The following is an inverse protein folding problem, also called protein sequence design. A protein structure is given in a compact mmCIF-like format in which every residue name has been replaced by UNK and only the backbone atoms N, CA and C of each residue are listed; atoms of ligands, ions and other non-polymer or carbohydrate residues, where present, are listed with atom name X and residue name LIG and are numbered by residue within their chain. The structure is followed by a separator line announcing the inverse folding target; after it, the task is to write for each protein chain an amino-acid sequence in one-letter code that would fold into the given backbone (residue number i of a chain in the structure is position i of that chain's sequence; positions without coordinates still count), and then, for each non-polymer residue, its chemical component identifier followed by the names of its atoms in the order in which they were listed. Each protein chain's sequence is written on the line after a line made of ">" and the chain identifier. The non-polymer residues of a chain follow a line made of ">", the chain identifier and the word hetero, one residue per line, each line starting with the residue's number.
data_IF_532149729807
#
_entry.id   IF_532149729807
#
_cell.length_a   1.000
_cell.length_b   1.000
_cell.length_c   1.000
_cell.angle_alpha   90.00
_cell.angle_beta   90.00
_cell.angle_gamma   90.00
#
_symmetry.space_group_name_H-M   'P 1'
#
loop_
_entity.id
_entity.type
_entity.pdbx_description
1 polymer ?
#
# COMPACT_ATOMS: atom_id res chain seq x y z
N UNK A 1 13.96 5.76 -22.13
CA UNK A 1 12.47 5.00 -22.03
C UNK A 1 11.64 4.53 -23.02
N UNK A 2 11.81 3.33 -23.53
CA UNK A 2 10.99 3.27 -24.93
C UNK A 2 9.60 2.84 -24.28
N UNK A 3 8.57 3.48 -25.41
CA UNK A 3 7.36 3.69 -25.38
C UNK A 3 6.66 2.67 -26.11
N UNK A 4 7.30 1.31 -25.86
CA UNK A 4 6.76 0.05 -26.30
C UNK A 4 4.99 0.01 -26.29
N UNK A 5 4.10 0.42 -26.53
CA UNK A 5 2.46 0.78 -26.26
C UNK A 5 2.26 -1.02 -26.63
N UNK A 6 3.00 -2.33 -26.27
CA UNK A 6 2.73 -3.47 -26.20
C UNK A 6 2.45 -3.49 -24.65
N UNK A 7 0.95 -4.29 -24.69
CA UNK A 7 0.63 -5.11 -23.32
C UNK A 7 1.49 -5.77 -22.85
N UNK A 8 2.37 -6.28 -22.07
CA UNK A 8 2.76 -7.27 -21.11
C UNK A 8 1.64 -8.31 -20.24
N UNK A 9 1.57 -9.70 -20.77
CA UNK A 9 0.74 -10.38 -19.94
C UNK A 9 -0.68 -10.66 -20.67
N UNK A 10 -1.59 -10.86 -19.66
CA UNK A 10 -2.54 -11.76 -20.42
C UNK A 10 -3.15 -10.54 -20.71
N UNK A 11 -4.08 -10.62 -21.99
CA UNK A 11 -5.16 -9.61 -22.40
C UNK A 11 -6.05 -9.30 -21.67
N UNK A 12 -6.17 -7.59 -20.97
CA UNK A 12 -7.05 -7.09 -20.16
C UNK A 12 -7.88 -6.35 -20.65
N UNK A 13 -9.33 -6.77 -20.36
CA UNK A 13 -10.43 -5.47 -20.83
C UNK A 13 -9.93 -4.25 -20.01
N UNK A 14 -9.27 -4.07 -18.96
CA UNK A 14 -9.40 -2.69 -17.74
C UNK A 14 -8.64 -1.64 -18.93
N UNK A 15 -9.05 -0.56 -18.69
CA UNK A 15 -7.92 0.54 -19.10
C UNK A 15 -7.02 0.56 -18.20
N UNK A 16 -5.88 0.98 -19.22
CA UNK A 16 -4.76 1.29 -18.12
C UNK A 16 -4.27 2.17 -16.89
N UNK A 17 -5.73 2.90 -16.80
CA UNK A 17 -5.83 4.00 -15.52
C UNK A 17 -6.61 2.86 -14.46
N UNK A 18 -7.16 2.16 -14.76
CA UNK A 18 -8.07 1.55 -13.38
C UNK A 18 -6.89 0.22 -13.35
N UNK A 19 -5.51 -0.57 -14.36
CA UNK A 19 -4.96 -1.38 -13.95
C UNK A 19 -3.85 -0.47 -13.31
N UNK A 20 -3.53 0.87 -12.82
CA UNK A 20 -2.59 1.35 -12.66
C UNK A 20 -3.25 1.32 -11.10
N UNK A 21 -4.78 1.90 -11.20
CA UNK A 21 -5.37 2.32 -9.65
C UNK A 21 -5.34 1.40 -9.18
N UNK A 22 -5.77 0.09 -9.71
CA UNK A 22 -5.62 -1.78 -9.15
C UNK A 22 -4.37 -2.09 -8.47
N UNK A 23 -3.21 -1.73 -9.55
CA UNK A 23 -2.26 -2.21 -9.17
C UNK A 23 -1.39 -1.59 -7.93
N UNK A 24 -1.72 -0.29 -7.72
CA UNK A 24 -1.50 0.65 -6.77
C UNK A 24 -1.84 0.39 -4.94
N UNK A 25 -2.75 0.22 -5.45
CA UNK A 25 -4.36 -0.32 -4.52
C UNK A 25 -3.88 -1.82 -3.74
N UNK A 26 -3.44 -2.31 -4.56
CA UNK A 26 -2.88 -3.65 -3.80
C UNK A 26 -1.37 -4.16 -3.29
N UNK A 27 -1.10 -2.57 -3.82
CA UNK A 27 0.55 -2.46 -3.32
C UNK A 27 0.37 -1.92 -1.63
N UNK A 28 -0.95 -1.04 -1.71
CA UNK A 28 -0.55 -0.49 -0.65
C UNK A 28 -1.18 -1.47 0.57
N UNK A 29 -2.01 -2.14 0.48
CA UNK A 29 -2.46 -3.05 1.54
C UNK A 29 -1.29 -4.18 2.26
N UNK A 30 -0.18 -4.51 1.54
CA UNK A 30 1.28 -4.87 2.52
C UNK A 30 1.67 -3.89 3.13
N UNK A 31 1.61 -2.70 2.61
CA UNK A 31 2.18 -1.54 3.84
C UNK A 31 1.34 -0.75 4.70
N UNK A 32 -0.24 -0.97 4.63
CA UNK A 32 -1.29 -1.24 5.92
C UNK A 32 -0.46 -2.10 6.58
N UNK A 33 -0.72 -3.19 6.24
CA UNK A 33 -0.21 -4.39 7.14
C UNK A 33 0.89 -4.13 7.95
N UNK A 34 2.08 -3.99 7.10
CA UNK A 34 3.08 -3.50 7.60
C UNK A 34 3.22 -2.53 8.96
N UNK A 35 2.37 -1.66 8.67
CA UNK A 35 2.43 -0.91 9.77
C UNK A 35 1.43 -0.92 11.10
N UNK A 36 0.29 -1.99 10.77
CA UNK A 36 -0.66 -2.63 11.36
C UNK A 36 0.60 -3.58 12.22
N UNK A 37 1.60 -4.63 11.38
CA UNK A 37 2.61 -5.68 12.74
C UNK A 37 3.50 -4.56 13.55
N UNK A 38 3.92 -3.71 13.30
CA UNK A 38 4.65 -3.04 14.07
C UNK A 38 4.12 -2.33 15.32
N UNK A 39 2.67 -1.85 14.86
CA UNK A 39 2.22 -1.27 15.92
C UNK A 39 1.40 -1.94 17.21
N UNK A 40 1.36 -3.77 16.45
CA UNK A 40 0.81 -4.68 17.12
C UNK A 40 2.10 -5.42 17.85
N UNK A 41 3.17 -4.97 17.51
CA UNK A 41 4.71 -5.65 18.15
C UNK A 41 5.15 -4.55 19.22
N UNK A 42 4.36 -3.31 19.14
CA UNK A 42 4.62 -2.54 20.22
C UNK A 42 3.65 -2.86 21.80
N UNK A 43 2.37 -2.85 20.92
CA UNK A 43 1.71 -3.38 22.15
C UNK A 43 1.46 -4.72 22.87
N UNK A 44 2.37 -5.61 21.82
CA UNK A 44 2.60 -6.74 22.93
C UNK A 44 3.77 -7.49 23.54
N UNK A 45 4.84 -5.89 23.71
CA UNK A 45 6.23 -5.75 23.99
C UNK A 45 7.18 -6.81 23.39
N UNK A 46 6.94 -6.72 22.03
CA UNK A 46 7.77 -7.80 21.63
C UNK A 46 9.49 -7.43 21.65
N UNK A 47 10.25 -8.13 21.44
CA UNK A 47 11.52 -7.72 21.94
C UNK A 47 12.18 -7.28 20.56
N UNK A 48 12.66 -5.79 19.79
CA UNK A 48 13.14 -5.65 19.10
C UNK A 48 12.33 -5.05 18.50
N UNK A 49 10.88 -4.34 18.88
CA UNK A 49 10.13 -3.11 18.33
C UNK A 49 10.15 -1.92 19.04
N UNK A 50 10.43 -0.73 18.38
CA UNK A 50 10.64 0.49 19.23
C UNK A 50 9.52 1.02 18.63
N UNK A 51 9.49 2.12 19.82
CA UNK A 51 8.53 3.45 19.24
C UNK A 51 9.01 4.05 18.09
N UNK A 52 10.70 4.64 17.85
CA UNK A 52 11.11 5.07 17.20
C UNK A 52 11.22 4.16 15.79
N UNK A 53 11.25 3.16 15.90
CA UNK A 53 11.49 2.16 14.21
C UNK A 53 9.41 2.16 13.79
N UNK A 54 8.39 1.97 14.98
CA UNK A 54 7.57 2.02 14.54
C UNK A 54 6.56 3.20 13.83
N UNK A 55 7.26 5.04 14.32
CA UNK A 55 7.63 5.95 13.90
C UNK A 55 8.00 6.39 12.72
N UNK A 56 9.47 5.96 12.38
CA UNK A 56 10.18 6.16 11.08
C UNK A 56 9.38 5.31 10.29
N UNK A 57 9.20 3.25 10.21
CA UNK A 57 8.26 3.33 9.31
C UNK A 57 7.04 3.99 8.66
N UNK A 58 6.34 4.18 9.76
CA UNK A 58 4.94 5.31 9.30
C UNK A 58 5.11 6.34 8.22
N UNK A 59 5.97 6.92 8.95
CA UNK A 59 6.47 8.19 8.63
C UNK A 59 6.89 7.83 6.87
N UNK A 60 7.75 6.86 7.21
CA UNK A 60 8.46 5.92 5.78
C UNK A 60 7.54 5.98 4.20
N UNK A 61 6.02 5.25 4.76
CA UNK A 61 5.10 4.75 4.36
C UNK A 61 4.58 6.58 3.73
N UNK A 62 4.11 7.14 4.96
CA UNK A 62 3.20 8.19 4.49
C UNK A 62 3.78 9.12 3.80
N UNK A 63 5.32 9.46 3.64
CA UNK A 63 6.22 9.68 2.08
C UNK A 63 6.13 9.64 1.11
N UNK A 64 5.80 8.74 1.03
CA UNK A 64 5.73 7.71 -0.64
C UNK A 64 4.81 7.53 -0.87
N UNK A 65 3.18 7.90 -0.05
CA UNK A 65 1.88 7.80 -0.70
C UNK A 65 1.77 8.93 -1.18
N UNK A 66 2.38 9.84 -1.07
CA UNK A 66 2.43 11.74 -2.24
C UNK A 66 2.67 11.06 -3.20
N UNK A 67 3.80 10.64 -3.63
CA UNK A 67 3.75 10.20 -5.21
C UNK A 67 3.32 9.08 -5.79
N UNK A 68 2.60 7.69 -4.98
CA UNK A 68 1.74 7.49 -5.24
C UNK A 68 0.44 7.68 -5.38
N UNK A 69 -0.44 8.19 -5.18
CA UNK A 69 -1.71 9.27 -4.56
C UNK A 69 -1.40 10.34 -6.11
N UNK A 70 -0.55 10.86 -6.29
CA UNK A 70 0.12 11.83 -7.66
C UNK A 70 -0.10 10.70 -8.63
N UNK A 71 0.52 9.53 -8.74
CA UNK A 71 0.56 8.80 -9.75
C UNK A 71 -0.82 8.36 -10.28
N UNK A 72 -1.54 8.37 -9.35
CA UNK A 72 -3.23 7.66 -9.42
C UNK A 72 -3.81 9.05 -10.25
N UNK A 73 -3.52 10.40 -9.66
CA UNK A 73 -4.24 11.52 -9.73
C UNK A 73 -4.25 12.07 -10.94
N UNK A 74 -3.04 12.00 -11.32
CA UNK A 74 -2.89 12.75 -12.76
C UNK A 74 -2.88 12.30 -13.98
N UNK A 75 -3.13 10.75 -14.05
CA UNK A 75 -3.45 10.23 -15.54
C UNK A 75 -5.25 10.07 -15.00
N UNK A 76 -5.98 9.87 -14.12
CA UNK A 76 -7.18 10.18 -14.32
C UNK A 76 -7.65 11.50 -14.47
N UNK A 77 -7.01 12.62 -14.04
CA UNK A 77 -7.19 14.37 -14.32
C UNK A 77 -6.87 14.44 -16.20
N UNK A 78 -5.74 13.62 -16.49
CA UNK A 78 -5.34 13.52 -17.91
C UNK A 78 -6.39 13.29 -18.72
N UNK A 79 -7.23 11.94 -18.57
CA UNK A 79 -8.62 10.74 -19.02
C UNK A 79 -9.65 11.92 -18.61
N UNK A 80 -10.01 13.10 -17.88
CA UNK A 80 -10.59 13.92 -18.44
C UNK A 80 -11.97 14.13 -17.18
N UNK A 81 -11.13 13.60 -15.97
CA UNK A 81 -11.61 13.66 -14.78
C UNK A 81 -11.15 14.94 -14.20
N UNK A 82 -12.68 15.83 -13.40
CA UNK A 82 -12.57 16.97 -12.72
C UNK A 82 -11.38 16.86 -11.67
N UNK A 83 -10.47 18.10 -11.49
CA UNK A 83 -9.20 18.23 -10.52
C UNK A 83 -9.76 17.53 -9.30
N UNK A 84 -10.69 17.63 -8.68
CA UNK A 84 -11.06 17.13 -7.37
C UNK A 84 -11.40 16.15 -7.07
N UNK A 85 -12.06 15.27 -8.10
CA UNK A 85 -12.54 13.87 -8.74
C UNK A 85 -11.01 13.09 -8.35
N UNK A 86 -10.35 13.30 -9.26
CA UNK A 86 -9.40 12.80 -9.61
C UNK A 86 -8.26 12.95 -8.03
N UNK A 87 -8.34 14.28 -7.50
CA UNK A 87 -7.88 13.90 -6.12
C UNK A 87 -8.14 12.95 -5.57
N UNK A 88 -9.68 12.96 -5.01
CA UNK A 88 -10.03 11.79 -3.78
C UNK A 88 -9.70 10.34 -4.44
N UNK A 89 -9.83 10.00 -5.84
CA UNK A 89 -9.50 8.75 -6.65
C UNK A 89 -8.16 8.15 -5.79
N UNK A 90 -7.23 9.33 -5.98
CA UNK A 90 -6.13 9.18 -5.41
C UNK A 90 -5.79 9.30 -3.75
N UNK A 91 -6.72 9.65 -3.49
CA UNK A 91 -6.55 9.55 -1.72
C UNK A 91 -7.21 8.39 -1.51
N UNK A 92 -8.66 8.01 -1.98
CA UNK A 92 -9.35 7.06 -1.72
C UNK A 92 -8.45 5.44 -2.39
N UNK A 93 -7.85 5.21 -3.16
CA UNK A 93 -6.78 4.30 -3.52
C UNK A 93 -5.95 3.93 -2.30
N UNK A 94 -5.35 4.53 -1.37
CA UNK A 94 -5.24 4.56 -0.43
C UNK A 94 -5.63 4.02 1.60
N UNK A 95 -6.81 4.07 1.01
CA UNK A 95 -7.92 3.86 2.01
C UNK A 95 -7.38 2.27 2.75
N UNK A 96 -6.87 1.09 1.75
CA UNK A 96 -7.23 0.49 2.39
C UNK A 96 -5.80 -0.24 3.35
N UNK A 97 -4.82 0.80 3.10
CA UNK A 97 -3.64 1.02 4.36
C UNK A 97 -4.01 0.83 5.60
N UNK A 98 -4.93 1.96 6.34
CA UNK A 98 -5.90 1.81 7.20
C UNK A 98 -6.77 0.33 7.90
N UNK A 99 -7.19 0.21 6.88
CA UNK A 99 -7.93 -1.33 6.55
C UNK A 99 -7.07 -2.42 7.12
N UNK A 100 -6.15 -2.32 5.99
CA UNK A 100 -4.96 -3.51 6.51
C UNK A 100 -4.37 -3.11 7.74
N UNK A 101 -3.84 -1.72 8.24
CA UNK A 101 -3.43 -2.19 9.76
C UNK A 101 -4.35 -2.43 10.79
N UNK A 102 -5.58 -2.06 10.10
CA UNK A 102 -6.41 -2.39 11.57
C UNK A 102 -6.86 -3.89 11.50
N UNK A 103 -6.68 -4.15 10.42
CA UNK A 103 -7.06 -6.11 10.39
C UNK A 103 -5.97 -6.76 10.96
N UNK A 104 -4.89 -6.34 10.58
CA UNK A 104 -3.37 -6.92 11.20
C UNK A 104 -3.57 -6.83 12.38
N UNK A 105 -3.79 -5.41 13.54
CA UNK A 105 -4.28 -5.19 14.56
C UNK A 105 -4.75 -6.18 15.44
N UNK A 106 -6.55 -6.15 15.05
CA UNK A 106 -7.03 -7.38 15.45
C UNK A 106 -6.70 -8.67 15.64
N UNK A 107 -6.11 -9.13 14.30
CA UNK A 107 -5.18 -10.57 14.26
C UNK A 107 -4.16 -10.63 14.63
N UNK A 108 -3.34 -10.02 15.46
CA UNK A 108 -2.16 -10.05 15.80
C UNK A 108 -1.76 -11.20 16.30
N UNK A 109 -2.38 -11.82 17.47
CA UNK A 109 -2.29 -13.11 17.96
C UNK A 109 -1.62 -14.45 17.05
N UNK A 110 -2.52 -13.75 16.28
CA UNK A 110 -2.60 -14.79 14.59
C UNK A 110 -1.32 -14.73 13.64
N UNK A 111 -0.63 -13.23 13.52
CA UNK A 111 -0.04 -12.96 12.67
C UNK A 111 1.36 -12.59 12.83
N UNK A 112 1.46 -12.01 14.15
CA UNK A 112 2.81 -11.76 14.96
C UNK A 112 3.75 -13.39 14.87
N UNK A 113 3.42 -14.38 15.39
CA UNK A 113 3.80 -15.61 15.33
C UNK A 113 4.45 -16.20 13.78
N UNK A 114 3.72 -15.64 12.92
CA UNK A 114 3.73 -16.29 11.32
C UNK A 114 4.40 -15.69 10.64
N UNK A 115 5.23 -14.18 11.21
CA UNK A 115 5.26 -13.08 10.35
C UNK A 115 6.90 -13.26 9.85
N UNK A 116 7.61 -14.22 10.82
CA UNK A 116 9.26 -14.37 10.48
C UNK A 116 8.57 -15.42 9.28
N UNK A 117 8.48 -16.32 9.00
CA UNK A 117 7.62 -17.44 7.83
C UNK A 117 7.33 -16.53 6.31
N UNK A 118 6.51 -15.49 7.12
CA UNK A 118 5.78 -14.57 5.79
C UNK A 118 6.91 -13.65 4.85
N UNK A 119 7.87 -13.01 6.14
CA UNK A 119 8.98 -12.51 5.52
C UNK A 119 10.41 -13.10 4.81
N UNK A 120 10.02 -14.77 5.06
CA UNK A 120 11.41 -15.06 4.39
C UNK A 120 11.05 -15.83 3.25
N UNK A 121 9.28 -15.77 2.97
CA UNK A 121 9.00 -16.54 1.61
C UNK A 121 8.61 -15.37 0.98
N UNK A 122 8.83 -13.95 1.29
CA UNK A 122 8.51 -12.88 0.54
C UNK A 122 10.14 -12.45 0.02
N UNK A 123 11.19 -12.59 0.80
CA UNK A 123 12.56 -12.46 0.32
C UNK A 123 13.32 -13.40 -0.70
N UNK A 124 12.18 -14.93 -0.85
CA UNK A 124 13.08 -16.26 -1.78
C UNK A 124 12.49 -15.82 -3.19
#
# INVERSE_FOLDING_TARGET
>A
MHLDNEEEGPKSQLKKSTMLVLAVTLHNIPEGMAVGVIFAGLASGSQGVTYAGALALSLGIAIQNFPEGAIISMPLKSSGLSKNKSFIYGMLSGIVEPIGAGLTILMASLVVPILPYLLAFAAG
#
